data_IF_653745047654
#
_entry.id   IF_653745047654
#
_cell.length_a   1.000
_cell.length_b   1.000
_cell.length_c   1.000
_cell.angle_alpha   90.00
_cell.angle_beta   90.00
_cell.angle_gamma   90.00
#
_symmetry.space_group_name_H-M   'P 1'
#
loop_
_entity.id
_entity.type
_entity.pdbx_description
1 polymer ?
#
# COMPACT_ATOMS: atom_id res chain seq x y z
N UNK A 1 -40.31 -63.08 -16.62
CA UNK A 1 -39.23 -62.44 -16.94
C UNK A 1 -38.58 -61.18 -16.40
N UNK A 2 -38.22 -61.32 -15.12
CA UNK A 2 -37.55 -60.21 -14.49
C UNK A 2 -36.97 -59.11 -14.98
N UNK A 3 -36.71 -58.21 -14.77
CA UNK A 3 -35.27 -57.31 -14.84
C UNK A 3 -35.41 -56.37 -13.77
N UNK A 4 -34.10 -56.21 -13.75
CA UNK A 4 -33.63 -56.01 -12.02
C UNK A 4 -33.12 -54.78 -12.45
N UNK A 5 -33.83 -53.35 -11.92
CA UNK A 5 -33.11 -52.36 -11.95
C UNK A 5 -32.26 -52.13 -10.37
N UNK A 6 -30.51 -52.00 -10.42
CA UNK A 6 -30.05 -51.83 -9.54
C UNK A 6 -29.83 -50.28 -9.27
N UNK A 7 -30.13 -50.29 -8.23
CA UNK A 7 -30.21 -48.87 -7.56
C UNK A 7 -28.39 -48.37 -7.23
N UNK A 8 -28.28 -47.80 -7.91
CA UNK A 8 -26.73 -47.01 -8.05
C UNK A 8 -26.82 -46.03 -6.32
N UNK A 9 -26.21 -46.47 -5.52
CA UNK A 9 -26.33 -45.45 -3.73
C UNK A 9 -25.21 -44.71 -4.05
N UNK A 10 -25.22 -43.44 -4.39
CA UNK A 10 -24.21 -42.20 -4.45
C UNK A 10 -24.27 -42.26 -2.76
N UNK A 11 -23.03 -42.65 -2.14
CA UNK A 11 -22.16 -42.69 -1.24
C UNK A 11 -21.88 -40.71 -0.98
N UNK A 12 -22.25 -40.19 -0.31
CA UNK A 12 -22.15 -38.45 0.11
C UNK A 12 -20.30 -38.38 0.10
N UNK A 13 -19.55 -38.41 -0.58
CA UNK A 13 -18.28 -37.75 -0.56
C UNK A 13 -17.78 -37.28 0.79
N UNK A 14 -17.52 -38.01 1.98
CA UNK A 14 -17.22 -37.59 3.50
C UNK A 14 -16.36 -35.90 3.31
N UNK A 15 -16.81 -34.94 4.04
CA UNK A 15 -15.78 -33.97 4.37
C UNK A 15 -14.98 -33.84 4.58
N UNK A 16 -13.81 -33.01 4.07
CA UNK A 16 -12.57 -33.41 4.55
C UNK A 16 -12.45 -32.23 6.00
N UNK A 17 -11.87 -33.73 7.12
CA UNK A 17 -11.96 -33.24 8.20
C UNK A 17 -10.87 -32.07 8.24
N UNK A 18 -11.46 -31.02 8.46
CA UNK A 18 -10.86 -29.44 8.89
C UNK A 18 -9.53 -29.96 10.07
N UNK A 19 -8.08 -29.90 10.13
CA UNK A 19 -7.41 -29.84 10.41
C UNK A 19 -7.36 -29.24 11.83
N UNK A 20 -7.15 -29.55 13.42
CA UNK A 20 -7.67 -28.81 14.26
C UNK A 20 -6.55 -27.21 13.99
N UNK A 21 -7.56 -25.85 13.72
CA UNK A 21 -6.51 -24.70 13.89
C UNK A 21 -5.90 -24.88 15.23
N UNK A 22 -4.57 -24.46 14.90
CA UNK A 22 -3.49 -24.31 15.83
C UNK A 22 -3.58 -22.78 15.94
N UNK A 23 -4.30 -22.39 17.40
CA UNK A 23 -3.37 -20.67 17.53
C UNK A 23 -2.92 -20.34 17.83
N UNK A 24 -1.94 -19.33 16.70
CA UNK A 24 -1.05 -18.80 16.50
C UNK A 24 -0.71 -17.50 17.80
N UNK A 25 0.33 -17.45 18.47
CA UNK A 25 0.34 -16.59 19.14
C UNK A 25 1.35 -15.33 18.26
N UNK A 26 0.98 -14.49 17.69
CA UNK A 26 1.85 -13.58 16.98
C UNK A 26 2.28 -11.84 17.67
N UNK A 27 3.44 -11.80 17.14
CA UNK A 27 3.88 -10.22 18.22
C UNK A 27 4.34 -9.90 16.92
N UNK A 28 3.51 -8.60 16.54
CA UNK A 28 4.00 -7.52 15.70
C UNK A 28 5.05 -6.91 16.09
N UNK A 29 5.92 -6.12 15.53
CA UNK A 29 7.26 -5.31 16.00
C UNK A 29 7.49 -3.99 14.73
N UNK A 30 7.25 -2.91 15.24
CA UNK A 30 6.86 -1.81 14.66
C UNK A 30 7.84 -0.35 15.07
N UNK A 31 8.35 0.75 14.22
CA UNK A 31 9.10 1.42 15.37
C UNK A 31 8.14 2.68 15.76
N UNK A 32 7.17 2.30 15.11
CA UNK A 32 5.28 2.94 15.93
C UNK A 32 4.29 3.15 15.74
N UNK A 33 3.04 2.98 16.20
CA UNK A 33 1.70 3.13 15.80
C UNK A 33 0.85 4.46 15.24
N UNK A 34 1.98 5.50 14.96
CA UNK A 34 1.30 6.57 14.69
C UNK A 34 0.51 6.45 13.08
N UNK A 35 -0.32 7.57 12.51
CA UNK A 35 -0.84 7.47 11.33
C UNK A 35 -0.34 7.15 10.18
N UNK A 36 0.03 6.22 9.78
CA UNK A 36 0.47 5.87 8.41
C UNK A 36 0.70 4.28 7.67
N UNK A 37 0.34 4.06 6.31
CA UNK A 37 -0.06 2.71 5.57
C UNK A 37 0.88 1.60 6.23
N UNK A 38 2.18 1.59 6.67
CA UNK A 38 2.61 0.24 6.97
C UNK A 38 2.09 -0.07 8.57
N UNK A 39 1.21 1.19 9.37
CA UNK A 39 0.56 0.95 10.80
C UNK A 39 -0.74 0.38 10.61
N UNK A 40 -1.23 1.45 9.56
CA UNK A 40 -2.87 0.58 9.33
C UNK A 40 -2.35 -0.49 8.76
N UNK A 41 -1.86 -0.90 7.83
CA UNK A 41 -1.44 -2.33 8.39
C UNK A 41 -1.22 -3.60 8.64
N UNK A 42 -0.68 -2.95 9.66
CA UNK A 42 -0.34 -3.86 11.38
C UNK A 42 -1.55 -4.12 11.89
N UNK A 43 -2.29 -2.89 12.40
CA UNK A 43 -3.90 -2.95 12.79
C UNK A 43 -4.88 -3.81 11.70
N UNK A 44 -4.70 -3.75 11.12
CA UNK A 44 -5.40 -4.56 10.28
C UNK A 44 -5.00 -5.85 10.17
N UNK A 45 -4.08 -6.33 9.96
CA UNK A 45 -3.91 -7.52 10.71
C UNK A 45 -3.78 -8.37 11.73
N UNK A 46 -3.76 -7.12 12.79
CA UNK A 46 -3.89 -8.06 14.10
C UNK A 46 -5.36 -7.92 14.61
N UNK A 47 -6.30 -7.09 13.69
CA UNK A 47 -8.28 -7.22 13.79
C UNK A 47 -8.61 -8.06 13.11
N UNK A 48 -7.41 -9.05 12.23
CA UNK A 48 -8.01 -9.82 11.21
C UNK A 48 -7.63 -11.37 11.84
N UNK A 49 -6.36 -11.11 12.32
CA UNK A 49 -5.51 -11.98 13.60
C UNK A 49 -6.59 -12.72 14.42
N UNK A 50 -7.06 -11.64 15.12
CA UNK A 50 -8.32 -11.82 16.47
C UNK A 50 -9.18 -12.12 15.93
N UNK A 51 -9.96 -11.99 14.75
CA UNK A 51 -11.15 -12.69 14.46
C UNK A 51 -11.33 -13.94 13.89
N UNK A 52 -9.83 -14.17 13.50
CA UNK A 52 -9.96 -15.66 12.81
C UNK A 52 -9.37 -16.59 14.26
N UNK A 53 -9.56 -16.12 15.98
CA UNK A 53 -8.91 -17.14 17.01
C UNK A 53 -7.28 -17.18 17.15
N UNK A 54 -6.94 -16.10 16.85
CA UNK A 54 -5.24 -16.24 16.98
C UNK A 54 -5.11 -14.88 17.82
N UNK A 55 -3.88 -15.17 18.39
CA UNK A 55 -3.51 -13.71 19.50
C UNK A 55 -2.65 -12.79 18.89
N UNK A 56 -2.64 -11.30 18.75
CA UNK A 56 -1.97 -10.67 18.18
C UNK A 56 -1.72 -9.44 19.31
N UNK A 57 -0.60 -9.35 19.58
CA UNK A 57 0.33 -8.09 20.28
C UNK A 57 0.92 -7.36 19.34
N UNK A 58 1.40 -6.02 19.59
CA UNK A 58 2.22 -4.83 18.82
C UNK A 58 3.18 -4.40 20.26
N UNK A 59 4.55 -4.35 19.27
CA UNK A 59 5.79 -4.18 20.02
C UNK A 59 6.45 -2.06 19.12
N UNK A 60 6.22 -1.76 19.90
CA UNK A 60 6.32 -0.30 19.35
C UNK A 60 7.84 0.34 20.09
N UNK A 61 8.50 0.19 19.19
CA UNK A 61 10.15 0.48 19.38
C UNK A 61 10.46 1.70 19.34
N UNK A 62 9.62 2.72 19.68
CA UNK A 62 10.17 4.38 19.61
C UNK A 62 8.66 4.66 20.63
N UNK A 63 7.76 4.78 19.90
CA UNK A 63 6.50 6.04 19.75
C UNK A 63 5.05 4.80 19.87
N UNK A 64 4.43 5.03 20.44
CA UNK A 64 3.01 4.87 20.33
C UNK A 64 1.97 4.69 19.45
N UNK A 65 1.42 6.02 19.64
CA UNK A 65 0.96 6.64 18.33
C UNK A 65 -0.45 6.34 18.29
N UNK A 66 -1.45 7.31 17.58
CA UNK A 66 -2.80 7.23 17.59
C UNK A 66 -3.34 5.47 17.29
N UNK A 67 -2.34 4.81 16.28
CA UNK A 67 -3.09 3.55 16.04
C UNK A 67 -2.91 2.49 17.35
N UNK A 68 -1.99 2.37 17.96
CA UNK A 68 -1.37 1.86 19.07
C UNK A 68 -2.50 2.44 20.32
N UNK A 69 -2.56 3.32 20.12
CA UNK A 69 -4.10 4.16 21.58
C UNK A 69 -5.19 3.19 21.09
N UNK A 70 -5.43 3.28 19.82
CA UNK A 70 -7.05 2.86 19.37
C UNK A 70 -6.88 1.25 19.66
N UNK A 71 -5.68 0.52 19.26
CA UNK A 71 -5.49 -1.10 19.54
C UNK A 71 -5.83 -1.59 20.99
N UNK A 72 -4.60 -0.53 22.01
CA UNK A 72 -5.33 -0.72 23.52
C UNK A 72 -6.67 -0.56 23.85
N UNK A 73 -7.92 0.49 23.41
CA UNK A 73 -9.04 0.52 23.51
C UNK A 73 -9.69 -0.72 23.24
N UNK A 74 -9.32 -1.21 22.29
CA UNK A 74 -10.23 -2.76 21.26
C UNK A 74 -9.56 -3.75 22.38
N UNK A 75 -8.34 -4.11 23.65
CA UNK A 75 -8.39 -4.64 24.27
C UNK A 75 -7.04 -5.89 23.64
N UNK A 76 -6.20 -5.12 22.87
CA UNK A 76 -4.58 -6.03 22.18
C UNK A 76 -3.63 -5.45 23.29
N UNK A 77 -2.83 -6.53 23.50
CA UNK A 77 -1.73 -6.40 24.23
C UNK A 77 -0.83 -5.55 23.45
N UNK A 78 -0.70 -3.59 23.77
CA UNK A 78 0.48 -3.21 22.46
C UNK A 78 1.77 -2.58 23.65
N UNK A 79 2.88 -2.99 23.94
CA UNK A 79 4.39 -2.67 24.69
C UNK A 79 4.99 -1.89 23.83
N UNK A 80 5.09 -0.46 24.66
CA UNK A 80 5.87 0.61 24.06
C UNK A 80 7.93 0.25 24.64
N UNK A 81 8.74 0.36 24.22
CA UNK A 81 9.75 -0.21 24.82
C UNK A 81 11.03 1.06 25.58
N UNK A 82 10.77 2.32 25.01
CA UNK A 82 10.89 3.39 25.28
C UNK A 82 12.62 3.14 25.46
N UNK A 83 13.86 3.29 24.52
CA UNK A 83 14.94 2.67 24.68
C UNK A 83 15.77 4.17 25.11
N UNK A 84 16.63 3.58 25.88
CA UNK A 84 17.45 4.56 26.46
C UNK A 84 18.92 4.49 25.90
N UNK A 85 19.03 3.29 25.22
CA UNK A 85 20.06 2.45 24.17
C UNK A 85 19.78 1.50 23.67
N UNK A 86 20.77 1.38 22.80
CA UNK A 86 20.19 -0.16 21.67
C UNK A 86 20.59 -1.52 22.33
N UNK A 87 21.03 -1.64 23.50
CA UNK A 87 21.28 -2.87 24.43
C UNK A 87 19.97 -3.13 25.17
N UNK A 88 19.60 -1.56 25.85
CA UNK A 88 18.76 -1.84 26.37
C UNK A 88 16.96 -2.30 25.71
N UNK A 89 16.72 -1.80 24.38
CA UNK A 89 16.14 -2.11 23.52
C UNK A 89 16.19 -3.50 23.48
N UNK A 90 17.04 -3.69 22.81
CA UNK A 90 17.29 -5.52 22.80
C UNK A 90 16.87 -6.38 23.78
N UNK A 91 17.38 -6.09 24.91
CA UNK A 91 17.13 -6.95 25.81
C UNK A 91 15.82 -7.14 26.59
N UNK A 92 15.09 -5.76 26.37
CA UNK A 92 13.89 -5.45 26.34
C UNK A 92 12.62 -6.51 25.57
N UNK A 93 12.97 -6.51 24.49
CA UNK A 93 12.55 -7.21 23.27
C UNK A 93 12.72 -8.41 23.73
N UNK A 94 14.18 -9.13 23.75
CA UNK A 94 14.41 -10.48 24.41
C UNK A 94 13.54 -11.00 25.62
N UNK A 95 13.00 -9.92 26.51
CA UNK A 95 12.38 -10.80 28.04
C UNK A 95 11.37 -10.56 28.00
N UNK A 96 10.97 -9.70 26.33
CA UNK A 96 9.18 -9.47 25.88
C UNK A 96 8.85 -10.57 25.88
N UNK A 97 9.53 -11.31 24.56
CA UNK A 97 9.70 -12.71 23.68
C UNK A 97 9.09 -14.20 24.48
N UNK A 98 10.45 -13.62 25.81
CA UNK A 98 10.69 -15.09 26.00
C UNK A 98 8.93 -15.02 27.32
N UNK A 99 8.31 -13.83 27.46
CA UNK A 99 7.89 -13.73 28.27
C UNK A 99 6.37 -14.09 27.97
N UNK A 100 5.84 -13.59 26.76
CA UNK A 100 4.43 -13.87 25.96
C UNK A 100 5.03 -14.93 25.05
N UNK A 101 5.99 -16.13 24.74
CA UNK A 101 6.42 -17.10 23.86
C UNK A 101 5.63 -17.05 22.64
N UNK A 102 6.13 -16.02 21.45
CA UNK A 102 4.94 -15.92 20.54
C UNK A 102 5.37 -16.93 19.47
N UNK A 103 4.77 -17.45 19.30
CA UNK A 103 4.83 -18.41 17.57
C UNK A 103 5.94 -17.86 16.82
N UNK A 104 5.13 -16.59 16.19
CA UNK A 104 5.83 -15.72 15.34
C UNK A 104 5.88 -14.61 15.44
N UNK A 105 7.25 -13.47 15.10
CA UNK A 105 7.27 -12.44 15.44
C UNK A 105 7.61 -11.90 14.03
N UNK A 106 6.54 -11.08 13.58
CA UNK A 106 6.46 -10.19 11.98
C UNK A 106 7.29 -8.60 12.55
N UNK A 107 8.63 -8.38 11.85
CA UNK A 107 9.21 -7.22 12.05
C UNK A 107 8.31 -6.70 10.63
N UNK A 108 7.86 -4.90 10.72
CA UNK A 108 7.70 -3.97 9.81
C UNK A 108 8.69 -3.30 9.88
N UNK A 109 9.25 -3.46 8.31
CA UNK A 109 10.96 -2.53 8.33
C UNK A 109 12.10 -3.23 8.97
N UNK A 110 13.23 -2.68 8.31
CA UNK A 110 14.08 -2.60 8.48
C UNK A 110 14.93 -2.66 9.86
N UNK A 111 14.42 -1.44 10.31
CA UNK A 111 14.78 -1.13 12.21
C UNK A 111 14.27 -2.47 12.87
N UNK A 112 12.68 -2.34 12.37
CA UNK A 112 12.12 -3.91 13.27
C UNK A 112 12.70 -4.91 13.37
N UNK A 113 13.69 -5.11 12.14
CA UNK A 113 14.33 -6.35 11.97
C UNK A 113 15.42 -6.50 12.50
N UNK A 114 16.35 -5.49 12.32
CA UNK A 114 17.77 -4.87 12.82
C UNK A 114 17.58 -5.02 14.46
N UNK A 115 16.31 -4.83 15.56
CA UNK A 115 15.88 -4.88 16.83
C UNK A 115 15.84 -5.91 17.07
N UNK A 116 14.81 -6.93 16.53
CA UNK A 116 13.74 -7.43 17.15
C UNK A 116 14.47 -9.32 16.70
N UNK A 117 14.85 -8.89 15.32
CA UNK A 117 15.00 -10.41 14.70
C UNK A 117 15.56 -11.17 15.12
N UNK A 118 17.09 -10.95 16.00
CA UNK A 118 17.85 -11.81 17.07
C UNK A 118 17.40 -12.18 18.47
N UNK A 119 16.88 -11.09 19.11
CA UNK A 119 15.91 -10.93 20.46
C UNK A 119 15.31 -12.37 20.23
N UNK A 120 14.28 -12.34 18.67
CA UNK A 120 13.16 -13.80 18.78
C UNK A 120 13.67 -14.98 18.80
N UNK A 121 15.12 -15.31 18.07
CA UNK A 121 15.53 -16.64 17.82
C UNK A 121 16.10 -16.77 19.39
N UNK A 122 16.67 -15.93 19.78
CA UNK A 122 17.28 -16.08 21.30
C UNK A 122 16.22 -16.57 22.33
N UNK A 123 15.07 -15.80 22.10
CA UNK A 123 13.82 -16.13 22.90
C UNK A 123 13.33 -17.38 22.47
N UNK A 124 13.55 -18.26 21.06
CA UNK A 124 12.92 -19.36 21.43
C UNK A 124 11.51 -19.19 19.75
N UNK A 125 11.49 -18.17 19.48
CA UNK A 125 10.72 -17.85 18.13
C UNK A 125 11.28 -19.39 17.41
N UNK A 126 9.63 -19.53 16.58
CA UNK A 126 10.06 -20.40 15.77
C UNK A 126 10.17 -20.07 14.23
N UNK A 127 9.17 -18.54 14.44
CA UNK A 127 8.84 -18.20 12.92
C UNK A 127 9.10 -16.89 13.37
N UNK A 128 10.60 -15.84 12.08
CA UNK A 128 10.57 -14.60 12.09
C UNK A 128 10.30 -14.12 10.83
N UNK A 129 9.80 -12.71 10.35
CA UNK A 129 9.35 -12.21 9.07
C UNK A 129 9.70 -11.00 10.00
N UNK A 130 10.63 -10.24 7.96
CA UNK A 130 10.28 -8.82 8.21
C UNK A 130 9.36 -8.74 7.01
N UNK A 131 8.78 -7.37 6.95
CA UNK A 131 7.94 -7.20 5.59
C UNK A 131 8.24 -5.27 5.43
N UNK A 132 9.27 -5.08 4.24
CA UNK A 132 9.63 -3.95 3.78
C UNK A 132 8.44 -3.35 2.92
N UNK A 133 7.98 -1.89 3.46
CA UNK A 133 6.70 -1.43 2.86
C UNK A 133 7.11 0.21 1.83
N UNK A 134 8.38 0.07 1.69
CA UNK A 134 8.96 0.85 1.14
C UNK A 134 10.55 0.72 0.38
N UNK A 135 10.61 1.21 -0.98
CA UNK A 135 11.74 0.84 -1.73
C UNK A 135 13.19 1.12 -0.70
N UNK A 136 14.05 0.77 -1.06
CA UNK A 136 15.50 0.42 -1.16
C UNK A 136 16.10 1.26 -2.43
N UNK A 137 15.88 2.87 -1.56
CA UNK A 137 16.86 3.74 -2.66
C UNK A 137 18.35 4.12 -3.11
N UNK A 138 19.33 4.56 -3.94
CA UNK A 138 20.03 5.71 -3.98
C UNK A 138 19.72 7.25 -3.24
N UNK A 139 20.57 7.61 -2.45
CA UNK A 139 22.06 7.17 -1.96
C UNK A 139 21.62 5.95 -0.65
N UNK A 140 22.04 4.99 -0.99
CA UNK A 140 22.03 3.94 0.18
C UNK A 140 22.14 4.39 1.58
N UNK A 141 21.37 4.00 2.55
CA UNK A 141 22.23 4.28 3.76
C UNK A 141 22.96 2.96 3.91
N UNK A 142 24.10 2.57 3.63
CA UNK A 142 24.62 1.24 3.37
C UNK A 142 25.19 0.93 5.26
N UNK A 143 25.34 1.83 5.84
CA UNK A 143 25.45 1.29 7.30
C UNK A 143 24.32 0.24 7.49
N UNK A 144 22.67 1.18 7.38
CA UNK A 144 21.60 0.04 7.83
C UNK A 144 21.11 -0.95 6.75
N UNK A 145 21.42 -0.42 5.75
CA UNK A 145 21.23 -1.83 4.65
C UNK A 145 22.37 -3.00 5.07
N UNK A 146 23.47 -2.79 5.53
CA UNK A 146 24.73 -3.84 6.11
C UNK A 146 24.03 -4.57 7.52
N UNK A 147 23.60 -3.49 8.24
CA UNK A 147 22.84 -4.05 9.68
C UNK A 147 21.49 -4.90 9.42
N UNK A 148 20.90 -4.82 8.53
CA UNK A 148 19.26 -5.06 7.76
C UNK A 148 19.92 -6.72 7.42
N UNK A 149 20.99 -6.85 6.23
CA UNK A 149 21.68 -8.07 5.69
C UNK A 149 22.04 -8.23 6.95
N UNK A 150 22.47 -8.60 8.05
CA UNK A 150 23.10 -9.01 8.63
C UNK A 150 21.53 -9.59 9.70
N UNK A 151 21.23 -8.66 10.43
CA UNK A 151 19.73 -9.18 10.55
C UNK A 151 18.57 -10.31 10.24
N UNK A 152 18.39 -9.84 8.75
CA UNK A 152 18.11 -10.84 8.13
C UNK A 152 18.12 -12.44 8.14
N UNK A 153 19.20 -12.55 8.40
CA UNK A 153 19.98 -13.98 8.52
C UNK A 153 19.18 -14.79 10.24
N UNK A 154 18.47 -14.03 10.57
CA UNK A 154 17.72 -14.56 11.48
C UNK A 154 16.00 -13.97 10.86
N UNK A 155 15.86 -14.05 9.97
CA UNK A 155 14.48 -14.15 9.34
C UNK A 155 14.26 -15.03 8.17
N UNK A 156 12.95 -15.77 8.44
CA UNK A 156 12.61 -17.06 8.15
C UNK A 156 12.19 -16.43 6.21
N UNK A 157 11.49 -15.23 5.84
CA UNK A 157 11.39 -14.45 5.15
C UNK A 157 11.25 -13.17 4.95
N UNK A 158 11.69 -12.47 4.05
CA UNK A 158 12.01 -11.07 3.63
C UNK A 158 10.72 -10.74 2.86
N UNK A 159 9.42 -9.88 2.82
CA UNK A 159 8.49 -9.87 1.98
C UNK A 159 8.29 -8.52 1.58
N UNK A 160 8.51 -8.21 0.48
CA UNK A 160 8.11 -6.92 -0.39
C UNK A 160 6.55 -7.02 -0.27
N UNK A 161 5.93 -5.67 -0.23
CA UNK A 161 4.35 -5.24 -0.06
C UNK A 161 4.05 -6.05 -1.87
N UNK A 162 4.90 -5.62 -2.95
CA UNK A 162 4.23 -5.81 -4.30
C UNK A 162 5.62 -6.35 -4.99
N UNK A 163 5.27 -6.92 -6.50
CA UNK A 163 6.45 -7.20 -7.10
C UNK A 163 7.67 -6.38 -7.11
N UNK A 164 7.19 -5.12 -7.59
CA UNK A 164 7.96 -4.07 -7.91
C UNK A 164 9.31 -3.57 -6.02
N UNK A 165 8.63 -3.98 -5.03
CA UNK A 165 9.39 -4.30 -3.85
C UNK A 165 10.08 -5.28 -4.14
N UNK A 166 9.92 -6.04 -4.11
CA UNK A 166 10.56 -7.75 -4.31
C UNK A 166 11.87 -7.25 -5.01
N UNK A 167 11.56 -7.18 -6.42
CA UNK A 167 12.49 -6.87 -7.30
C UNK A 167 13.44 -5.86 -6.67
N UNK A 168 13.12 -4.90 -6.57
CA UNK A 168 14.10 -3.69 -5.41
C UNK A 168 14.64 -4.38 -4.71
N UNK A 169 14.25 -5.22 -3.65
CA UNK A 169 14.96 -5.91 -2.82
C UNK A 169 16.20 -7.04 -3.22
N UNK A 170 15.72 -7.72 -4.12
CA UNK A 170 16.74 -8.72 -4.67
C UNK A 170 17.64 -7.95 -5.96
N UNK A 171 17.60 -6.86 -6.17
CA UNK A 171 18.47 -6.03 -6.65
C UNK A 171 19.52 -5.13 -5.67
N UNK A 172 19.21 -5.21 -4.37
CA UNK A 172 19.97 -4.85 -3.29
C UNK A 172 20.94 -5.67 -2.89
N UNK A 173 22.46 -5.02 -2.94
CA UNK A 173 23.52 -5.52 -2.78
C UNK A 173 23.77 -6.77 -1.71
N UNK A 174 22.64 -6.49 -0.72
CA UNK A 174 23.14 -7.44 0.51
C UNK A 174 22.13 -8.13 0.97
N UNK A 175 21.45 -8.57 -0.05
CA UNK A 175 20.00 -9.61 0.26
C UNK A 175 19.72 -10.89 0.32
N UNK A 176 19.75 -11.48 1.35
CA UNK A 176 19.57 -13.42 1.02
C UNK A 176 18.57 -13.71 0.35
N UNK A 177 18.89 -13.76 -1.21
CA UNK A 177 17.84 -14.02 -2.08
C UNK A 177 17.00 -15.21 -2.32
N UNK A 178 17.11 -16.02 -1.80
CA UNK A 178 16.54 -16.90 -1.79
C UNK A 178 15.26 -17.12 -0.77
N UNK A 179 15.14 -16.19 0.22
CA UNK A 179 13.77 -15.96 1.15
C UNK A 179 13.20 -14.65 0.88
N UNK A 180 13.56 -13.57 -0.52
CA UNK A 180 12.27 -12.69 -0.56
C UNK A 180 11.35 -12.95 -1.57
N UNK A 181 10.24 -12.97 -1.31
CA UNK A 181 9.02 -13.38 -1.72
C UNK A 181 8.14 -11.43 -1.82
N UNK A 182 7.31 -11.57 -2.32
CA UNK A 182 5.87 -10.37 -2.44
C UNK A 182 4.73 -11.25 -1.65
N UNK A 183 3.83 -9.96 -0.96
CA UNK A 183 2.74 -10.17 -0.32
C UNK A 183 1.82 -8.72 -0.56
N UNK A 184 1.08 -8.89 -1.67
CA UNK A 184 0.13 -7.63 -2.10
C UNK A 184 -0.11 -7.28 -0.44
N UNK A 185 -0.56 -5.91 0.08
CA UNK A 185 -1.16 -4.83 1.18
C UNK A 185 -2.52 -5.10 0.44
N UNK A 186 -3.15 -5.18 1.74
CA UNK A 186 -4.42 -5.61 1.46
C UNK A 186 -4.71 -3.92 2.35
N UNK A 187 -6.11 -3.60 1.77
CA UNK A 187 -6.88 -2.38 2.34
C UNK A 187 -8.20 -2.19 3.07
N UNK A 188 -8.51 -1.66 3.70
CA UNK A 188 -10.17 -2.10 4.21
C UNK A 188 -11.12 -1.29 3.27
N UNK A 189 -12.38 -2.26 2.64
CA UNK A 189 -12.84 -1.19 1.54
C UNK A 189 -13.81 0.00 2.35
N UNK A 190 -13.90 0.89 1.55
CA UNK A 190 -14.27 2.25 2.06
C UNK A 190 -15.69 2.09 2.28
N UNK A 191 -16.08 2.87 3.27
CA UNK A 191 -16.99 2.29 4.24
C UNK A 191 -18.75 3.39 3.11
N UNK A 192 -19.06 2.12 2.24
CA UNK A 192 -19.96 2.85 1.36
C UNK A 192 -21.30 3.72 2.07
N UNK A 193 -21.60 3.14 3.23
CA UNK A 193 -23.17 3.76 4.20
C UNK A 193 -22.21 5.36 4.77
N UNK A 194 -20.71 5.47 4.61
CA UNK A 194 -20.85 6.82 4.78
C UNK A 194 -21.10 8.54 3.73
N UNK A 195 -21.23 9.32 4.32
CA UNK A 195 -22.35 10.41 3.44
C UNK A 195 -21.02 11.19 2.56
N UNK A 196 -21.43 11.26 1.27
CA UNK A 196 -20.06 11.94 0.40
C UNK A 196 -20.17 13.24 0.87
N UNK A 197 -18.67 13.47 0.49
CA UNK A 197 -18.52 14.58 0.92
C UNK A 197 -19.04 15.49 -0.34
N UNK A 198 -19.97 17.12 0.21
CA UNK A 198 -20.40 18.07 -0.58
C UNK A 198 -19.24 18.29 -1.62
N UNK A 199 -19.66 18.31 -2.91
CA UNK A 199 -18.28 18.65 -4.04
C UNK A 199 -19.11 19.69 -5.01
N UNK A 200 -18.40 20.48 -5.39
CA UNK A 200 -18.07 21.57 -7.03
C UNK A 200 -17.58 20.92 -8.30
N UNK A 201 -18.08 21.10 -9.13
CA UNK A 201 -17.23 20.20 -9.83
C UNK A 201 -16.67 19.15 -10.39
N UNK A 202 -15.93 18.76 -10.98
CA UNK A 202 -15.01 17.50 -11.00
C UNK A 202 -13.52 17.50 -10.06
N UNK A 203 -13.90 16.34 -9.43
CA UNK A 203 -13.07 16.51 -8.40
C UNK A 203 -11.95 15.71 -8.55
N UNK A 204 -10.50 16.00 -8.30
CA UNK A 204 -9.40 15.06 -7.82
C UNK A 204 -9.23 15.07 -6.44
N UNK A 205 -8.92 13.89 -5.82
CA UNK A 205 -8.65 13.61 -4.44
C UNK A 205 -7.13 12.91 -4.47
N UNK A 206 -6.41 13.48 -3.85
CA UNK A 206 -5.03 12.79 -3.19
C UNK A 206 -5.30 12.71 -1.35
N UNK A 207 -5.26 11.15 -1.23
CA UNK A 207 -4.72 10.85 0.26
C UNK A 207 -3.51 10.61 0.67
N UNK A 208 -2.81 11.51 1.87
CA UNK A 208 -2.07 11.03 1.90
C UNK A 208 -0.60 11.75 3.01
N UNK A 209 0.58 11.43 3.28
CA UNK A 209 1.01 12.62 4.48
C UNK A 209 1.66 13.66 3.42
N UNK A 210 2.02 15.25 4.07
CA UNK A 210 2.21 16.19 3.38
C UNK A 210 3.91 16.12 3.39
N UNK A 211 4.25 15.28 2.85
CA UNK A 211 6.24 14.70 3.18
C UNK A 211 7.00 15.49 1.74
N UNK A 212 8.02 15.12 1.44
CA UNK A 212 8.98 15.39 0.06
C UNK A 212 9.07 14.04 -0.29
N UNK A 213 8.58 13.39 -0.34
CA UNK A 213 8.31 11.86 -1.25
C UNK A 213 6.88 11.57 -1.80
N UNK A 214 5.94 12.61 -1.28
CA UNK A 214 4.34 12.93 -2.20
C UNK A 214 4.73 13.42 -3.18
N UNK A 215 5.88 14.51 -3.39
CA UNK A 215 5.60 15.51 -4.14
C UNK A 215 4.82 16.07 -4.85
N UNK A 216 3.67 16.67 -3.91
CA UNK A 216 2.24 17.23 -3.99
C UNK A 216 2.95 18.87 -4.68
N UNK A 217 4.08 19.60 -4.86
CA UNK A 217 4.38 20.43 -5.25
C UNK A 217 3.89 20.13 -7.25
N UNK A 218 4.45 18.95 -7.55
CA UNK A 218 4.19 18.76 -8.97
C UNK A 218 3.33 18.59 -9.31
N UNK A 219 2.31 18.08 -8.11
CA UNK A 219 0.42 17.84 -8.22
C UNK A 219 0.14 19.21 -8.39
N UNK A 220 0.18 20.28 -7.72
CA UNK A 220 -0.72 21.69 -7.62
C UNK A 220 -0.07 22.51 -8.85
N UNK A 221 1.39 22.25 -9.36
CA UNK A 221 1.50 22.44 -10.94
C UNK A 221 0.84 21.96 -11.76
N UNK A 222 0.62 20.96 -11.88
CA UNK A 222 -0.20 20.45 -12.80
C UNK A 222 -1.78 20.15 -12.78
N UNK A 223 -2.07 20.86 -11.83
CA UNK A 223 -3.56 21.34 -11.32
C UNK A 223 -3.59 22.65 -11.80
N UNK A 224 -2.90 23.25 -11.63
CA UNK A 224 -2.68 24.59 -12.24
C UNK A 224 -2.83 24.61 -13.80
N UNK A 225 -2.24 23.83 -14.41
CA UNK A 225 -1.91 23.92 -15.61
C UNK A 225 -3.09 23.49 -16.02
N UNK A 226 -3.84 22.32 -15.29
CA UNK A 226 -5.04 21.71 -16.14
C UNK A 226 -6.10 22.56 -15.61
N UNK A 227 -6.21 23.12 -15.17
CA UNK A 227 -7.29 24.71 -15.20
C UNK A 227 -7.17 25.58 -16.31
N UNK A 228 -6.20 25.98 -16.67
CA UNK A 228 -6.20 26.97 -18.24
C UNK A 228 -6.96 26.10 -19.05
N UNK A 229 -7.59 24.55 -18.92
CA UNK A 229 -8.44 23.90 -20.20
C UNK A 229 -9.56 23.60 -19.53
N UNK A 230 -9.62 23.30 -17.97
CA UNK A 230 -10.90 22.59 -17.24
C UNK A 230 -10.82 23.58 -15.70
N UNK A 231 -11.88 24.59 -16.04
CA UNK A 231 -11.80 25.87 -15.04
C UNK A 231 -12.29 25.56 -13.63
N UNK A 232 -13.01 24.32 -13.94
CA UNK A 232 -14.21 23.66 -12.76
C UNK A 232 -13.52 22.77 -12.22
N UNK A 233 -12.29 22.29 -12.24
CA UNK A 233 -11.61 21.22 -11.49
C UNK A 233 -10.91 21.59 -9.89
N UNK A 234 -11.35 20.41 -9.35
CA UNK A 234 -11.15 21.01 -7.94
C UNK A 234 -9.91 19.91 -7.01
N UNK A 235 -9.32 20.12 -6.55
CA UNK A 235 -8.39 19.39 -5.75
C UNK A 235 -8.48 19.04 -4.27
N UNK A 236 -8.70 17.98 -4.49
CA UNK A 236 -9.07 17.80 -2.17
C UNK A 236 -7.69 17.10 -2.02
N UNK A 237 -6.93 17.81 -0.95
CA UNK A 237 -5.88 17.04 -0.60
C UNK A 237 -5.98 16.70 1.28
N UNK A 238 -6.07 15.22 1.38
CA UNK A 238 -6.73 14.86 2.80
C UNK A 238 -5.52 14.09 3.57
N UNK A 239 -4.85 14.83 4.40
CA UNK A 239 -3.88 14.27 5.16
C UNK A 239 -3.21 15.44 5.44
N UNK A 240 -1.95 15.52 6.79
CA UNK A 240 -1.33 16.30 7.08
C UNK A 240 0.07 15.93 6.83
N UNK A 241 1.22 16.80 7.34
CA UNK A 241 2.26 16.76 7.82
C UNK A 241 3.52 17.94 7.34
N UNK A 242 4.57 17.82 7.33
CA UNK A 242 5.60 18.79 7.81
C UNK A 242 5.91 19.56 6.46
N UNK A 243 5.39 19.94 5.65
CA UNK A 243 4.94 20.67 4.24
C UNK A 243 3.86 21.93 3.98
N UNK A 244 2.97 21.19 4.73
CA UNK A 244 1.68 21.87 4.52
C UNK A 244 1.68 23.66 4.38
N UNK A 245 2.45 24.15 5.66
CA UNK A 245 2.39 25.91 5.41
C UNK A 245 3.02 26.23 4.19
N UNK A 246 4.42 25.65 3.32
CA UNK A 246 5.15 25.69 1.69
C UNK A 246 4.18 25.33 0.84
N UNK A 247 3.26 24.27 1.04
CA UNK A 247 2.40 23.77 -0.08
C UNK A 247 0.83 25.14 -0.17
N UNK A 248 0.56 25.32 0.65
CA UNK A 248 -0.74 26.44 1.05
C UNK A 248 0.29 28.04 0.54
N UNK A 249 1.11 28.32 0.26
CA UNK A 249 1.95 29.21 -0.03
C UNK A 249 1.70 28.85 -1.58
N UNK A 250 2.61 27.73 -1.96
CA UNK A 250 2.50 27.60 -3.71
C UNK A 250 1.09 27.68 -3.63
N UNK A 251 -0.04 27.24 -3.35
CA UNK A 251 -1.31 27.49 -3.65
C UNK A 251 -1.54 28.94 -4.02
N UNK A 252 -1.03 29.27 -3.29
CA UNK A 252 -1.02 30.93 -3.37
C UNK A 252 -0.77 31.27 -4.70
N UNK A 253 1.07 30.98 -4.60
CA UNK A 253 1.55 31.76 -5.85
C UNK A 253 1.16 30.97 -7.35
N UNK A 254 0.20 29.86 -6.71
CA UNK A 254 -0.15 29.59 -8.60
C UNK A 254 -1.81 29.61 -8.64
N UNK A 255 -2.59 30.75 -7.71
CA UNK A 255 -3.98 30.85 -7.87
C UNK A 255 -4.93 30.21 -7.72
N UNK A 256 -4.09 28.98 -7.10
CA UNK A 256 -5.51 28.37 -6.68
C UNK A 256 -5.94 28.11 -5.45
N UNK A 257 -5.77 29.18 -5.31
CA UNK A 257 -7.00 29.09 -3.70
C UNK A 257 -8.34 28.29 -3.20
N UNK A 258 -9.19 29.14 -4.88
CA UNK A 258 -10.84 28.47 -5.19
C UNK A 258 -10.70 27.45 -5.54
N UNK A 259 -9.31 26.99 -5.80
CA UNK A 259 -9.75 25.09 -6.27
C UNK A 259 -8.98 24.29 -5.36
N UNK A 260 -8.08 24.51 -4.78
CA UNK A 260 -7.09 23.54 -4.01
C UNK A 260 -7.57 23.22 -2.33
N UNK A 261 -8.52 22.48 -1.56
CA UNK A 261 -8.81 22.48 -0.37
C UNK A 261 -8.24 20.97 0.02
N UNK A 262 -7.50 21.99 1.29
CA UNK A 262 -6.40 21.10 2.51
C UNK A 262 -7.42 20.50 3.56
N UNK A 263 -8.00 19.28 4.00
CA UNK A 263 -8.58 19.04 4.78
C UNK A 263 -7.67 18.70 5.93
N UNK A 264 -6.63 18.16 6.27
CA UNK A 264 -6.05 18.12 7.11
C UNK A 264 -5.84 16.29 7.38
N UNK A 265 -5.46 15.57 8.48
CA UNK A 265 -5.11 14.64 8.58
C UNK A 265 -7.15 14.45 9.34
N UNK A 266 -7.57 13.30 8.40
CA UNK A 266 -9.18 12.49 8.66
C UNK A 266 -8.80 11.28 9.19
N UNK A 267 -9.99 10.58 10.17
CA UNK A 267 -9.97 9.12 10.67
C UNK A 267 -10.44 8.25 9.79
N UNK A 268 -11.62 9.06 9.01
CA UNK A 268 -11.89 8.46 8.00
C UNK A 268 -12.11 9.29 6.31
N UNK A 269 -11.43 8.37 5.71
CA UNK A 269 -11.73 8.93 4.01
C UNK A 269 -12.77 8.72 3.23
N UNK A 270 -13.94 7.16 3.49
CA UNK A 270 -14.35 6.98 2.65
C UNK A 270 -15.08 8.37 2.23
N UNK A 271 -15.99 9.39 2.60
CA UNK A 271 -16.97 10.48 2.51
C UNK A 271 -16.24 11.55 1.41
N UNK A 272 -14.42 11.45 1.36
CA UNK A 272 -13.68 12.05 0.22
C UNK A 272 -13.53 10.78 -1.25
N UNK A 273 -13.53 10.03 -0.83
CA UNK A 273 -13.63 8.53 -1.95
C UNK A 273 -14.69 8.17 -2.63
N UNK A 274 -15.88 8.59 -1.78
CA UNK A 274 -16.96 8.55 -2.20
C UNK A 274 -17.55 9.60 -3.53
N UNK A 275 -16.62 10.48 -3.37
CA UNK A 275 -17.14 11.94 -4.07
C UNK A 275 -16.51 12.68 -4.97
N UNK A 276 -15.37 12.02 -4.75
CA UNK A 276 -14.51 12.08 -6.05
C UNK A 276 -14.60 11.37 -7.12
N UNK A 277 -14.16 12.35 -8.07
CA UNK A 277 -14.59 11.49 -9.64
C UNK A 277 -13.02 10.96 -10.07
N UNK A 278 -11.88 11.22 -9.39
CA UNK A 278 -10.47 10.86 -10.02
C UNK A 278 -9.45 11.08 -8.71
N UNK A 279 -8.67 9.60 -8.23
CA UNK A 279 -7.54 9.61 -7.46
C UNK A 279 -6.37 10.33 -7.91
N UNK A 280 -5.63 11.00 -7.22
CA UNK A 280 -4.22 11.34 -8.06
C UNK A 280 -3.25 11.19 -7.21
N UNK A 281 -1.96 10.73 -7.56
CA UNK A 281 -0.78 10.50 -6.66
C UNK A 281 0.61 10.91 -7.34
N UNK A 282 1.15 12.10 -7.44
CA UNK A 282 2.72 12.55 -7.61
C UNK A 282 3.87 11.82 -6.73
N UNK A 283 3.95 10.86 -6.26
CA UNK A 283 4.73 9.98 -5.65
C UNK A 283 6.21 10.36 -6.64
N UNK A 284 7.37 10.50 -5.52
CA UNK A 284 8.36 10.15 -5.58
C UNK A 284 8.88 8.57 -5.91
N UNK A 285 8.34 7.88 -4.60
CA UNK A 285 8.55 6.58 -4.20
C UNK A 285 7.04 6.67 -3.58
N UNK A 286 6.97 4.99 -3.55
CA UNK A 286 5.90 3.94 -3.49
C UNK A 286 6.22 2.57 -2.94
N UNK A 287 6.02 1.58 -1.98
CA UNK A 287 5.89 0.63 -1.99
C UNK A 287 4.10 -0.26 -2.75
N UNK A 288 3.43 -0.19 -1.92
CA UNK A 288 2.16 -0.10 -2.08
C UNK A 288 1.47 1.11 -1.54
N UNK A 289 0.70 1.35 -2.09
CA UNK A 289 0.31 2.69 -1.41
C UNK A 289 -1.12 2.15 -0.84
N UNK A 290 -1.65 1.98 0.16
CA UNK A 290 -3.00 1.98 0.54
C UNK A 290 -3.80 2.67 0.58
N UNK A 291 -3.83 4.13 0.22
CA UNK A 291 -4.74 5.20 -0.08
C UNK A 291 -5.26 5.23 -1.34
N UNK A 292 -4.83 4.41 -2.15
CA UNK A 292 -4.80 4.01 -3.71
C UNK A 292 -5.92 2.48 -3.87
N UNK A 293 -5.66 1.91 -2.97
CA UNK A 293 -6.21 0.80 -2.49
C UNK A 293 -7.69 0.94 -2.04
N UNK A 294 -7.41 1.59 -1.11
CA UNK A 294 -8.84 2.19 -0.57
C UNK A 294 -9.72 2.91 -1.84
N UNK A 295 -9.33 4.05 -2.44
CA UNK A 295 -10.13 4.48 -4.04
C UNK A 295 -10.25 3.43 -4.93
N UNK A 296 -9.53 2.76 -5.03
CA UNK A 296 -9.95 1.25 -6.14
C UNK A 296 -11.48 0.52 -5.58
N UNK A 297 -11.51 0.57 -4.19
CA UNK A 297 -12.27 -0.53 -3.41
C UNK A 297 -13.65 0.21 -3.57
N UNK A 298 -13.96 1.71 -4.07
CA UNK A 298 -14.83 2.25 -4.32
C UNK A 298 -15.15 2.65 -5.79
N UNK A 299 -14.24 1.80 -6.49
CA UNK A 299 -13.73 2.31 -8.26
C UNK A 299 -13.66 3.32 -8.63
N UNK A 300 -12.75 3.83 -7.67
CA UNK A 300 -12.26 5.33 -8.11
C UNK A 300 -10.69 4.97 -9.17
N UNK A 301 -11.06 5.46 -9.91
CA UNK A 301 -10.02 5.44 -11.53
C UNK A 301 -8.90 6.20 -10.94
N UNK A 302 -7.70 6.28 -11.19
CA UNK A 302 -6.23 7.26 -10.91
C UNK A 302 -5.42 7.42 -11.71
N UNK A 303 -4.80 8.37 -12.01
CA UNK A 303 -3.38 9.06 -12.26
C UNK A 303 -2.48 9.34 -11.11
N UNK A 304 -1.29 8.19 -11.67
CA UNK A 304 -0.66 8.06 -10.50
C UNK A 304 0.89 8.41 -11.46
N UNK A 305 2.15 8.54 -10.28
CA UNK A 305 3.14 8.61 -10.92
C UNK A 305 3.65 7.14 -11.15
N UNK A 306 4.83 6.56 -12.03
CA UNK A 306 4.87 5.41 -12.52
C UNK A 306 6.22 4.66 -11.70
N UNK A 307 6.13 5.32 -10.22
CA UNK A 307 6.90 4.07 -9.41
C UNK A 307 6.54 3.06 -8.58
N UNK A 308 7.09 2.69 -7.93
CA UNK A 308 7.33 1.36 -6.96
C UNK A 308 6.04 0.43 -7.81
N UNK A 309 5.30 0.08 -6.52
CA UNK A 309 3.99 -1.12 -6.82
C UNK A 309 2.95 -0.17 -8.02
N UNK A 310 3.19 0.96 -8.85
CA UNK A 310 2.13 1.63 -9.40
C UNK A 310 1.73 1.21 -10.89
N UNK A 311 3.25 1.07 -10.99
CA UNK A 311 3.25 0.21 -12.44
C UNK A 311 2.37 -1.22 -12.26
N UNK A 312 2.53 -2.22 -11.24
CA UNK A 312 1.91 -3.45 -11.45
C UNK A 312 0.37 -3.09 -11.19
N UNK A 313 0.14 -2.42 -10.29
CA UNK A 313 -1.42 -2.18 -10.35
C UNK A 313 -1.91 -1.70 -11.54
N UNK A 314 -1.57 -0.48 -12.23
CA UNK A 314 -1.96 0.01 -13.47
C UNK A 314 -2.09 -1.40 -14.64
N UNK A 315 -0.76 -2.36 -14.77
CA UNK A 315 -0.95 -3.31 -15.39
C UNK A 315 -2.35 -4.32 -15.13
N UNK A 316 -2.67 -4.97 -13.45
CA UNK A 316 -3.00 -5.85 -13.51
C UNK A 316 -4.75 -5.59 -13.34
N UNK A 317 -5.25 -3.21 -13.08
CA UNK A 317 -6.34 -3.09 -13.19
C UNK A 317 -6.92 -2.92 -14.43
N UNK A 318 -5.95 -2.18 -15.69
CA UNK A 318 -6.16 -1.40 -16.75
C UNK A 318 -7.16 -0.23 -16.13
N UNK A 319 -7.36 0.40 -14.71
CA UNK A 319 -7.96 1.12 -13.91
C UNK A 319 -6.85 2.88 -13.51
N UNK A 320 -5.68 2.50 -13.65
CA UNK A 320 -5.03 3.50 -13.40
C UNK A 320 -3.64 4.27 -14.55
N UNK A 321 -4.06 5.37 -14.85
CA UNK A 321 -3.00 6.05 -15.65
C UNK A 321 -1.69 6.29 -14.98
N UNK A 322 -0.73 6.24 -15.52
CA UNK A 322 1.06 6.26 -15.03
C UNK A 322 1.54 7.20 -16.08
N UNK A 323 2.12 8.25 -14.98
CA UNK A 323 2.85 9.23 -15.62
C UNK A 323 4.38 9.23 -15.04
N UNK A 324 5.45 9.87 -15.69
CA UNK A 324 6.61 10.12 -15.14
C UNK A 324 6.70 10.82 -13.96
N UNK A 325 7.72 10.33 -12.55
CA UNK A 325 7.66 11.18 -11.81
C UNK A 325 8.26 13.07 -12.08
N UNK A 326 7.73 14.01 -11.06
CA UNK A 326 8.09 15.14 -11.27
C UNK A 326 8.06 15.92 -13.00
N UNK A 327 7.04 15.82 -13.04
CA UNK A 327 6.61 15.58 -14.80
C UNK A 327 5.23 16.36 -14.86
N UNK A 328 5.36 17.69 -14.27
CA UNK A 328 3.78 18.31 -13.97
C UNK A 328 2.98 18.12 -15.37
N UNK A 329 3.38 18.82 -16.20
CA UNK A 329 3.14 18.80 -17.90
C UNK A 329 2.90 17.89 -18.12
N UNK A 330 3.34 16.22 -18.07
CA UNK A 330 2.33 14.83 -18.50
C UNK A 330 1.53 14.80 -17.27
N UNK A 331 1.54 14.90 -16.39
CA UNK A 331 0.60 14.89 -15.32
C UNK A 331 -0.83 15.74 -15.67
N UNK A 332 -0.65 16.93 -16.39
CA UNK A 332 -1.65 17.87 -16.76
C UNK A 332 -2.74 17.31 -17.76
N UNK A 333 -1.58 16.82 -18.77
CA UNK A 333 -2.21 15.74 -20.08
C UNK A 333 -3.19 14.75 -19.61
N UNK A 334 -2.22 14.00 -18.66
CA UNK A 334 -3.31 13.07 -17.96
C UNK A 334 -4.48 13.34 -17.60
N UNK A 335 -4.41 14.32 -16.98
CA UNK A 335 -5.74 14.99 -15.79
C UNK A 335 -6.67 15.20 -16.87
N UNK A 336 -6.02 16.29 -17.77
CA UNK A 336 -7.03 17.11 -19.24
C UNK A 336 -7.67 15.79 -19.63
N UNK A 337 -7.04 14.46 -20.41
CA UNK A 337 -7.53 13.65 -20.60
C UNK A 337 -8.95 12.98 -19.74
N UNK A 338 -8.67 12.34 -18.54
CA UNK A 338 -9.65 11.93 -17.36
C UNK A 338 -10.96 12.71 -17.52
N UNK A 339 -10.45 14.13 -17.26
CA UNK A 339 -11.37 15.20 -17.58
C UNK A 339 -12.49 15.17 -18.37
N UNK A 340 -11.99 15.30 -20.07
CA UNK A 340 -12.57 15.22 -20.92
C UNK A 340 -13.10 14.00 -21.75
N UNK A 341 -12.94 12.50 -20.52
CA UNK A 341 -13.08 11.04 -21.13
C UNK A 341 -13.93 10.12 -20.16
N UNK A 342 -15.27 11.21 -19.82
CA UNK A 342 -16.38 10.60 -18.77
C UNK A 342 -16.40 9.02 -18.73
N UNK A 343 -16.70 8.50 -19.94
CA UNK A 343 -17.09 7.60 -20.41
C UNK A 343 -15.85 6.49 -20.27
N UNK A 344 -14.88 6.83 -20.47
CA UNK A 344 -13.58 6.06 -20.03
C UNK A 344 -13.53 5.56 -18.77
N UNK A 345 -13.41 6.83 -18.33
CA UNK A 345 -13.29 6.54 -16.67
C UNK A 345 -14.83 5.98 -16.06
N UNK A 346 -15.42 5.91 -16.97
CA UNK A 346 -17.03 4.78 -16.12
C UNK A 346 -16.52 3.39 -16.22
N UNK A 347 -16.26 3.34 -17.42
CA UNK A 347 -15.21 1.99 -17.33
C UNK A 347 -14.26 1.44 -16.78
N UNK A 348 -13.12 2.05 -16.33
CA UNK A 348 -11.96 2.03 -15.03
C UNK A 348 -12.88 1.99 -13.69
N UNK A 349 -13.88 2.61 -13.37
CA UNK A 349 -14.22 2.28 -11.83
C UNK A 349 -14.96 0.66 -11.67
N UNK A 350 -15.35 -0.27 -12.81
CA UNK A 350 -15.62 -1.47 -12.80
C UNK A 350 -13.98 -2.17 -12.82
N UNK A 351 -13.38 -1.98 -13.72
CA UNK A 351 -11.88 -2.51 -13.40
C UNK A 351 -11.23 -2.36 -12.14
N UNK A 352 -10.99 -1.12 -11.70
CA UNK A 352 -10.65 -0.36 -10.18
C UNK A 352 -11.25 -1.36 -8.95
N UNK A 353 -12.81 -1.70 -8.86
CA UNK A 353 -13.46 -2.49 -7.83
C UNK A 353 -12.95 -4.23 -8.10
N UNK A 354 -13.00 -4.71 -9.24
CA UNK A 354 -12.58 -6.07 -9.78
C UNK A 354 -11.26 -6.15 -9.24
N UNK A 355 -10.38 -5.66 -9.75
CA UNK A 355 -8.78 -5.52 -9.22
C UNK A 355 -8.80 -5.20 -8.02
N UNK A 356 -9.77 -4.61 -6.79
CA UNK A 356 -9.20 -4.31 -5.67
C UNK A 356 -10.11 -5.96 -5.07
N UNK A 357 -11.34 -6.04 -5.62
CA UNK A 357 -11.84 -8.11 -4.93
C UNK A 357 -10.88 -8.57 -4.90
N UNK A 358 -10.11 -8.56 -6.18
CA UNK A 358 -9.72 -10.06 -6.72
C UNK A 358 -8.35 -10.15 -5.92
N UNK A 359 -7.26 -8.63 -5.70
CA UNK A 359 -5.89 -9.39 -5.27
C UNK A 359 -5.65 -8.19 -4.08
N UNK A 360 -6.72 -7.19 -3.50
CA UNK A 360 -6.18 -5.98 -2.21
C UNK A 360 -6.86 -6.19 -1.23
N UNK A 361 -7.99 -7.21 -1.18
CA UNK A 361 -8.25 -7.39 -0.12
C UNK A 361 -7.93 -7.93 1.36
N UNK A 362 -7.84 -6.77 2.74
CA UNK A 362 -7.17 -7.56 3.27
C UNK A 362 -7.35 -8.68 4.26
N UNK A 363 -8.57 -9.96 3.85
CA UNK A 363 -8.21 -10.81 4.34
C UNK A 363 -7.10 -11.71 3.16
N UNK A 364 -7.49 -11.28 2.06
CA UNK A 364 -5.98 -12.15 1.46
C UNK A 364 -5.07 -12.03 1.79
N UNK A 365 -4.52 -10.84 2.14
CA UNK A 365 -3.35 -10.44 2.63
C UNK A 365 -3.17 -11.26 4.10
N UNK A 366 -3.94 -11.09 4.65
CA UNK A 366 -3.75 -11.99 6.45
C UNK A 366 -3.44 -13.54 5.20
N UNK A 367 -4.19 -14.00 4.40
CA UNK A 367 -4.19 -15.73 4.21
C UNK A 367 -2.94 -16.04 3.32
N UNK A 368 -2.22 -15.05 2.69
CA UNK A 368 -0.90 -15.43 2.32
C UNK A 368 0.13 -14.73 3.91
N UNK A 369 0.06 -13.75 4.67
CA UNK A 369 0.59 -14.57 5.61
C UNK A 369 0.64 -15.46 7.00
N UNK A 370 -0.70 -15.89 7.07
CA UNK A 370 -0.89 -17.28 7.43
C UNK A 370 -0.21 -18.36 6.79
N UNK A 371 -0.24 -18.57 5.69
CA UNK A 371 0.59 -19.75 5.44
C UNK A 371 1.81 -19.68 5.22
N UNK A 372 3.02 -17.91 5.33
CA UNK A 372 3.89 -18.12 5.71
C UNK A 372 4.09 -18.35 7.13
N UNK A 373 3.27 -17.51 8.13
CA UNK A 373 3.29 -18.35 9.59
C UNK A 373 3.44 -19.72 9.68
N UNK A 374 2.49 -20.33 9.13
CA UNK A 374 2.48 -21.64 9.60
C UNK A 374 3.45 -22.49 8.56
N UNK A 375 4.48 -22.14 8.16
CA UNK A 375 5.87 -22.68 7.29
C UNK A 375 5.05 -23.37 5.65
N UNK A 376 4.03 -23.03 5.13
CA UNK A 376 3.63 -23.88 4.25
C UNK A 376 3.83 -23.60 2.90
N UNK A 377 4.88 -23.10 2.97
CA UNK A 377 5.79 -22.02 1.46
C UNK A 377 6.18 -23.37 1.10
N UNK A 378 5.89 -24.10 0.19
CA UNK A 378 6.70 -25.22 -0.87
C UNK A 378 7.50 -24.07 -1.72
N UNK A 379 8.22 -24.82 -1.61
CA UNK A 379 9.80 -23.84 -3.12
C UNK A 379 8.86 -23.63 -4.44
N UNK A 380 7.85 -24.34 -4.79
CA UNK A 380 7.49 -23.95 -6.11
C UNK A 380 6.58 -22.70 -6.20
N UNK A 381 5.77 -22.67 -4.80
CA UNK A 381 5.09 -21.31 -4.77
C UNK A 381 6.04 -20.11 -4.39
N UNK A 382 7.70 -19.92 -4.16
CA UNK A 382 7.97 -18.66 -4.53
C UNK A 382 8.12 -18.40 -5.61
N UNK A 383 8.13 -19.32 -6.80
CA UNK A 383 7.59 -18.40 -8.19
C UNK A 383 5.90 -18.79 -8.28
N UNK A 384 5.29 -19.48 -7.93
CA UNK A 384 3.82 -19.04 -8.28
C UNK A 384 2.69 -18.74 -7.63
N UNK A 385 3.31 -17.92 -6.65
CA UNK A 385 2.05 -17.09 -5.63
C UNK A 385 1.56 -15.73 -6.08
N UNK A 386 2.22 -15.67 -7.53
CA UNK A 386 1.22 -15.12 -8.45
C UNK A 386 1.93 -15.18 -9.99
N UNK A 387 1.54 -16.52 -10.61
CA UNK A 387 1.18 -15.99 -11.76
C UNK A 387 -0.53 -15.50 -12.07
N UNK A 388 -0.28 -14.29 -12.02
CA UNK A 388 -1.36 -13.66 -12.45
C UNK A 388 -1.66 -14.24 -14.11
N UNK A 389 -3.10 -14.36 -14.32
CA UNK A 389 -3.71 -15.28 -15.55
C UNK A 389 -2.75 -14.45 -17.09
N UNK A 390 -2.06 -15.25 -17.66
CA UNK A 390 -1.41 -15.08 -18.59
C UNK A 390 -2.18 -14.11 -19.40
N UNK A 391 -1.73 -13.12 -19.29
CA UNK A 391 -2.42 -11.27 -19.95
C UNK A 391 -2.80 -12.34 -21.48
N UNK A 392 -4.19 -12.33 -21.85
CA UNK A 392 -5.20 -12.01 -22.73
C UNK A 392 -4.09 -11.00 -23.93
N UNK A 393 -3.26 -11.73 -25.13
CA UNK A 393 -2.66 -11.12 -25.45
C UNK A 393 -3.77 -10.48 -26.43
N UNK A 394 -3.67 -9.15 -26.04
CA UNK A 394 -3.91 -8.32 -26.93
C UNK A 394 -3.39 -7.25 -27.81
N UNK A 395 -3.05 -8.19 -29.43
CA UNK A 395 -2.27 -6.85 -30.00
C UNK A 395 -2.01 -5.97 -29.84
N UNK A 396 -0.99 -5.41 -29.03
CA UNK A 396 -0.59 -4.08 -29.50
C UNK A 396 -0.66 -3.13 -30.84
N UNK A 397 -1.46 -3.09 -30.83
CA UNK A 397 -1.06 -1.83 -32.31
C UNK A 397 -0.49 -1.13 -31.48
N UNK A 398 0.79 -0.44 -32.14
CA UNK A 398 1.42 0.37 -32.07
C UNK A 398 0.35 1.62 -32.87
N UNK A 399 0.31 2.32 -31.92
CA UNK A 399 -0.39 3.54 -32.28
C UNK A 399 0.48 4.53 -33.46
N UNK A 400 0.31 4.98 -34.45
CA UNK A 400 0.93 5.75 -35.18
C UNK A 400 1.55 6.86 -34.81
N UNK A 401 2.88 7.33 -35.12
CA UNK A 401 3.32 8.47 -34.86
C UNK A 401 2.91 9.22 -36.09
N UNK A 402 1.42 10.04 -35.21
CA UNK A 402 1.29 11.80 -36.70
C UNK A 402 1.96 12.70 -35.86
N UNK A 403 3.26 12.55 -36.77
CA UNK A 403 3.66 13.82 -36.58
C UNK A 403 2.57 15.34 -37.30
N UNK A 404 2.92 16.44 -36.35
CA UNK A 404 2.20 17.36 -37.25
C UNK A 404 1.08 18.25 -36.01
N UNK A 405 1.66 19.02 -35.20
CA UNK A 405 0.92 20.18 -35.03
C UNK A 405 2.13 20.91 -33.92
N UNK A 406 2.27 21.93 -34.73
CA UNK A 406 3.39 23.34 -34.10
C UNK A 406 2.35 24.47 -33.66
N UNK A 407 1.79 24.16 -32.21
CA UNK A 407 0.90 25.19 -31.99
C UNK A 407 0.70 25.41 -30.26
N UNK A 408 1.34 24.42 -29.48
CA UNK A 408 1.87 24.35 -27.87
C UNK A 408 2.82 25.25 -28.10
N UNK A 409 3.95 25.47 -28.49
CA UNK A 409 5.17 25.82 -27.91
C UNK A 409 5.50 27.40 -28.50
N UNK A 410 4.50 28.13 -29.49
CA UNK A 410 4.31 29.61 -29.32
C UNK A 410 3.29 30.12 -28.17
N UNK A 411 2.86 29.64 -27.77
CA UNK A 411 2.00 30.31 -26.42
C UNK A 411 3.06 30.53 -25.25
N UNK A 412 3.93 29.43 -24.77
CA UNK A 412 4.71 30.04 -23.36
C UNK A 412 6.16 30.52 -23.80
N UNK A 413 6.43 31.16 -24.93
CA UNK A 413 7.11 32.49 -25.23
C UNK A 413 7.08 33.94 -24.85
N UNK A 414 5.00 34.11 -25.25
CA UNK A 414 4.84 35.19 -25.14
C UNK A 414 4.90 36.16 -23.84
N UNK A 415 4.39 35.59 -22.81
CA UNK A 415 4.03 35.81 -21.44
C UNK A 415 5.22 35.86 -20.67
N UNK A 416 6.27 35.55 -20.78
CA UNK A 416 7.32 35.86 -20.39
C UNK A 416 8.33 37.17 -20.24
N UNK A 417 8.00 38.20 -21.26
CA UNK A 417 8.51 39.39 -21.38
C UNK A 417 7.40 40.83 -21.20
N UNK A 418 6.54 40.82 -20.16
CA UNK A 418 5.99 41.51 -19.81
C UNK A 418 6.20 42.01 -18.18
#
# INVERSE_FOLDING_TARGET
>A
MGSIMGAVSSTPVASALAEPRTTLNIAHVGDSMEMGGAEKLTATLCRLQRDRGHTASVHCLYRLGVLGEELRAEGFEVVLHHPSSFFHLVRGLYRSFRRSRPDVVHCHNATAAIMAALPARLAGVKTVIVTRHGLVKPPYQIRRELKFALASRWCDWIVGVCEGTRTNLLAAPFAARDRIIHIYNGAWPANIQAAPQPKKGFTLLHVGRLAPLKDHATLLQAVALTRMHHPDVQLWIVGDGPLEASLRKLTNDLRLNESVTFFGEQGEVSPFLLAADLFVSSSLTEGLPVSLLEAMSVGLPAVVTDVGGMGEIARLSGAVTLVPSSDPEGMARALCEAVAGKQELHKMKNLASRCYEQYFRPERMLDDYMSLYNGFVSQNQAGTLHSGPQALSTSHKKCPTTSGSPRIAECLQADMSK
#
